data_IF_332244163196
#
_entry.id   IF_332244163196
#
_cell.length_a   1.000
_cell.length_b   1.000
_cell.length_c   1.000
_cell.angle_alpha   90.00
_cell.angle_beta   90.00
_cell.angle_gamma   90.00
#
_symmetry.space_group_name_H-M   'P 1'
#
loop_
_entity.id
_entity.type
_entity.pdbx_description
1 polymer ?
#
# COMPACT_ATOMS: atom_id res chain seq x y z
N UNK A 1 28.02 0.34 -23.19
CA UNK A 1 28.91 -0.41 -22.77
C UNK A 1 27.97 -2.06 -22.81
N UNK A 2 27.07 -1.47 -22.29
CA UNK A 2 26.06 -2.96 -21.52
C UNK A 2 25.78 -3.50 -23.59
N UNK A 3 25.06 -2.59 -23.97
CA UNK A 3 24.66 -3.13 -25.10
C UNK A 3 25.08 -4.09 -26.48
N UNK A 4 26.47 -3.11 -26.76
CA UNK A 4 27.62 -3.94 -27.37
C UNK A 4 28.45 -5.19 -26.23
N UNK A 5 28.52 -5.28 -25.36
CA UNK A 5 28.26 -6.97 -24.47
C UNK A 5 27.65 -7.66 -25.05
N UNK A 6 26.05 -7.26 -24.95
CA UNK A 6 24.83 -8.03 -25.06
C UNK A 6 25.12 -8.68 -26.86
N UNK A 7 25.46 -7.47 -27.65
CA UNK A 7 25.74 -8.11 -28.77
C UNK A 7 26.34 -9.13 -28.85
N UNK A 8 27.97 -9.04 -28.09
CA UNK A 8 28.96 -9.94 -28.57
C UNK A 8 28.62 -10.99 -27.73
N UNK A 9 27.91 -11.33 -26.79
CA UNK A 9 26.88 -12.59 -26.23
C UNK A 9 26.06 -12.71 -26.93
N UNK A 10 25.20 -12.06 -28.04
CA UNK A 10 24.73 -12.61 -28.61
C UNK A 10 25.38 -13.62 -30.04
N UNK A 11 26.55 -12.91 -30.39
CA UNK A 11 27.11 -13.40 -31.41
C UNK A 11 27.91 -14.79 -31.09
N UNK A 12 28.23 -14.65 -30.17
CA UNK A 12 28.89 -15.81 -29.48
C UNK A 12 27.74 -17.15 -29.23
N UNK A 13 26.73 -16.86 -28.89
CA UNK A 13 25.50 -17.80 -28.90
C UNK A 13 25.14 -18.39 -30.41
N UNK A 14 24.79 -17.24 -31.23
CA UNK A 14 24.76 -17.68 -32.42
C UNK A 14 26.03 -18.78 -33.42
N UNK A 15 27.20 -18.22 -32.77
CA UNK A 15 28.60 -19.40 -33.17
C UNK A 15 28.31 -20.77 -32.52
N UNK A 16 27.98 -20.89 -30.90
CA UNK A 16 28.18 -21.59 -30.77
C UNK A 16 26.67 -22.62 -31.25
N UNK A 17 25.49 -21.99 -31.48
CA UNK A 17 24.18 -23.46 -31.93
C UNK A 17 25.00 -23.72 -33.18
N UNK A 18 25.99 -22.69 -34.09
CA UNK A 18 26.00 -23.43 -35.66
C UNK A 18 27.52 -24.14 -35.37
N UNK A 19 28.29 -24.01 -34.74
CA UNK A 19 29.18 -25.43 -33.99
C UNK A 19 28.40 -26.59 -33.76
N UNK A 20 26.91 -26.54 -32.63
CA UNK A 20 26.53 -27.55 -32.21
C UNK A 20 25.71 -28.37 -33.43
N UNK A 21 25.25 -27.34 -34.60
CA UNK A 21 24.91 -27.92 -35.48
C UNK A 21 25.85 -28.72 -37.10
N UNK A 22 26.61 -28.27 -36.70
CA UNK A 22 27.64 -28.40 -37.50
C UNK A 22 28.80 -29.84 -37.36
N UNK A 23 28.40 -29.87 -36.40
CA UNK A 23 29.12 -31.04 -35.17
C UNK A 23 28.29 -32.08 -35.10
N UNK A 24 26.60 -31.70 -35.12
CA UNK A 24 25.62 -32.93 -35.63
C UNK A 24 25.89 -33.34 -36.70
N UNK A 25 26.25 -33.07 -37.89
CA UNK A 25 25.85 -32.79 -38.90
C UNK A 25 27.32 -33.65 -39.66
N UNK A 26 28.45 -33.30 -38.88
CA UNK A 26 29.78 -33.67 -38.91
C UNK A 26 29.41 -35.58 -38.65
N UNK A 27 29.04 -35.91 -37.79
CA UNK A 27 29.04 -37.12 -36.93
C UNK A 27 27.69 -37.79 -37.88
N UNK A 28 26.87 -37.22 -38.39
CA UNK A 28 25.89 -37.81 -39.67
C UNK A 28 26.58 -38.46 -40.56
N UNK A 29 27.60 -37.65 -41.31
CA UNK A 29 28.52 -38.00 -42.56
C UNK A 29 29.69 -38.72 -42.22
N UNK A 30 30.00 -38.67 -40.85
CA UNK A 30 30.72 -39.59 -40.36
C UNK A 30 30.13 -41.48 -40.50
N UNK A 31 29.43 -41.41 -39.83
CA UNK A 31 28.40 -42.79 -39.93
C UNK A 31 27.90 -43.07 -40.97
N UNK A 32 27.84 -42.72 -42.09
CA UNK A 32 27.16 -42.71 -43.46
C UNK A 32 28.33 -42.96 -44.10
N UNK A 33 29.98 -42.61 -44.18
CA UNK A 33 31.24 -42.84 -44.60
C UNK A 33 31.77 -44.18 -44.15
N UNK A 34 31.25 -44.81 -42.88
CA UNK A 34 31.57 -46.25 -42.19
C UNK A 34 30.59 -47.44 -42.46
N UNK A 35 29.07 -46.97 -43.00
CA UNK A 35 28.42 -48.05 -43.26
C UNK A 35 28.68 -48.89 -44.97
N UNK A 36 27.63 -49.85 -44.87
CA UNK A 36 27.62 -50.84 -46.32
C UNK A 36 27.44 -49.96 -47.06
N UNK A 37 27.91 -48.73 -47.58
CA UNK A 37 26.88 -48.07 -49.03
C UNK A 37 27.81 -48.13 -50.21
N UNK A 38 28.01 -48.36 -51.19
CA UNK A 38 27.93 -48.13 -52.82
C UNK A 38 28.79 -47.73 -52.90
N UNK A 39 29.88 -47.73 -53.29
CA UNK A 39 30.85 -47.42 -53.45
C UNK A 39 31.55 -45.74 -54.14
N UNK A 40 30.18 -45.29 -54.88
CA UNK A 40 29.91 -43.87 -55.24
C UNK A 40 29.73 -43.14 -54.17
N UNK A 41 28.96 -43.44 -53.01
CA UNK A 41 28.36 -42.64 -51.87
C UNK A 41 29.31 -42.00 -50.97
N UNK A 42 30.37 -43.24 -50.60
CA UNK A 42 31.09 -43.23 -49.69
C UNK A 42 32.59 -42.04 -50.23
N UNK A 43 32.95 -41.90 -51.38
CA UNK A 43 33.56 -41.03 -51.86
C UNK A 43 32.97 -39.58 -51.75
N UNK A 44 31.96 -39.03 -52.03
CA UNK A 44 30.97 -37.92 -51.86
C UNK A 44 31.33 -37.25 -50.26
N UNK A 45 30.31 -38.41 -49.68
CA UNK A 45 30.38 -38.17 -47.75
C UNK A 45 31.86 -38.11 -47.09
N UNK A 46 32.85 -38.53 -47.61
CA UNK A 46 34.44 -38.00 -47.25
C UNK A 46 34.48 -36.92 -47.89
N UNK A 47 34.73 -36.45 -48.68
CA UNK A 47 34.77 -34.91 -49.53
C UNK A 47 33.69 -33.77 -48.85
N UNK A 48 32.44 -34.40 -48.48
CA UNK A 48 31.74 -33.40 -47.81
C UNK A 48 32.00 -33.22 -46.33
N UNK A 49 32.64 -34.44 -45.64
CA UNK A 49 33.24 -34.64 -44.25
C UNK A 49 34.82 -33.33 -44.15
N UNK A 50 35.16 -33.39 -45.05
CA UNK A 50 36.44 -32.56 -45.23
C UNK A 50 36.30 -31.19 -45.37
N UNK A 51 34.89 -30.87 -45.83
CA UNK A 51 34.50 -29.74 -45.83
C UNK A 51 33.91 -28.88 -44.73
N UNK A 52 33.25 -29.87 -43.81
CA UNK A 52 32.68 -29.60 -42.43
C UNK A 52 33.17 -29.15 -42.02
N UNK A 53 34.87 -30.32 -41.54
CA UNK A 53 36.01 -30.10 -40.80
C UNK A 53 36.64 -28.25 -41.24
N UNK A 54 37.15 -28.57 -42.68
CA UNK A 54 37.65 -26.82 -42.55
C UNK A 54 36.37 -25.74 -41.99
N UNK A 55 35.39 -26.25 -42.18
CA UNK A 55 34.16 -24.82 -41.65
C UNK A 55 34.22 -24.89 -40.20
N UNK A 56 34.10 -25.91 -39.92
CA UNK A 56 33.91 -26.09 -38.31
C UNK A 56 35.72 -25.28 -37.65
N UNK A 57 36.37 -25.66 -38.16
CA UNK A 57 37.62 -24.75 -37.85
C UNK A 57 37.31 -23.44 -38.00
N UNK A 58 36.80 -22.72 -39.02
CA UNK A 58 36.87 -21.50 -38.68
C UNK A 58 35.93 -21.11 -38.18
N UNK A 59 34.89 -21.94 -37.55
CA UNK A 59 34.21 -21.43 -36.85
C UNK A 59 34.53 -21.32 -35.21
N UNK A 60 35.76 -22.32 -34.83
CA UNK A 60 36.71 -22.36 -34.13
C UNK A 60 37.13 -21.25 -33.89
N UNK A 61 37.42 -20.79 -35.48
CA UNK A 61 38.52 -18.99 -34.68
C UNK A 61 37.76 -18.26 -34.32
N UNK A 62 36.52 -18.15 -35.18
CA UNK A 62 35.19 -17.39 -34.71
C UNK A 62 35.53 -16.88 -33.46
N UNK A 63 35.37 -18.09 -32.40
CA UNK A 63 34.85 -18.37 -31.74
C UNK A 63 35.56 -17.80 -30.35
N UNK A 64 37.25 -17.90 -30.65
CA UNK A 64 38.57 -17.68 -29.98
C UNK A 64 38.49 -15.91 -30.47
N UNK A 65 37.88 -15.52 -31.20
CA UNK A 65 38.01 -14.17 -31.35
C UNK A 65 37.38 -13.36 -30.70
N UNK A 66 35.80 -13.95 -31.11
CA UNK A 66 34.83 -13.25 -29.87
C UNK A 66 34.32 -13.25 -28.36
N UNK A 67 35.39 -14.67 -27.92
CA UNK A 67 35.88 -14.52 -26.21
C UNK A 67 36.72 -13.52 -25.89
N UNK A 68 37.89 -13.31 -26.67
CA UNK A 68 38.96 -12.03 -26.67
C UNK A 68 38.33 -11.23 -26.51
N UNK A 69 37.29 -10.87 -27.52
CA UNK A 69 36.80 -9.43 -27.56
C UNK A 69 35.52 -9.21 -25.99
N UNK A 70 35.20 -9.98 -25.73
CA UNK A 70 34.14 -10.07 -24.62
C UNK A 70 35.28 -9.98 -23.61
N UNK A 71 36.50 -10.65 -23.63
CA UNK A 71 37.19 -10.42 -22.22
C UNK A 71 37.58 -9.19 -22.28
N UNK A 72 37.65 -8.05 -23.16
CA UNK A 72 38.27 -7.05 -23.07
C UNK A 72 37.27 -5.99 -22.50
N UNK A 73 35.92 -6.48 -23.11
CA UNK A 73 35.11 -5.54 -22.71
C UNK A 73 34.86 -5.90 -21.17
N UNK A 74 35.03 -6.49 -20.93
CA UNK A 74 34.46 -6.82 -19.44
C UNK A 74 35.63 -6.50 -18.36
N UNK A 75 37.09 -6.36 -18.92
CA UNK A 75 38.24 -5.52 -18.15
C UNK A 75 37.42 -3.92 -18.21
N UNK A 76 37.55 -3.41 -19.63
CA UNK A 76 37.30 -2.03 -19.65
C UNK A 76 36.02 -1.70 -18.78
N UNK A 77 34.71 -2.28 -18.49
CA UNK A 77 33.40 -2.33 -17.59
C UNK A 77 34.25 -2.20 -16.57
N UNK A 78 34.90 -3.31 -15.85
CA UNK A 78 35.59 -3.42 -14.33
C UNK A 78 36.18 -2.09 -13.96
N UNK A 79 36.86 -1.71 -15.01
CA UNK A 79 38.25 -0.21 -14.33
C UNK A 79 36.91 0.36 -14.45
N UNK A 80 35.89 0.91 -15.55
CA UNK A 80 34.74 2.24 -15.27
C UNK A 80 34.17 1.96 -13.90
N UNK A 81 34.14 0.74 -13.56
CA UNK A 81 33.20 0.20 -11.97
C UNK A 81 34.04 0.90 -10.84
N UNK A 82 34.99 0.49 -11.40
CA UNK A 82 35.99 1.03 -9.91
C UNK A 82 36.30 2.41 -9.99
N UNK A 83 36.54 3.28 -11.40
CA UNK A 83 36.46 4.28 -11.59
C UNK A 83 34.93 5.16 -10.90
N UNK A 84 34.12 4.64 -10.98
CA UNK A 84 32.95 5.26 -10.45
C UNK A 84 32.70 5.16 -8.99
N UNK A 85 33.14 4.16 -8.31
CA UNK A 85 33.65 4.00 -7.10
C UNK A 85 34.28 4.81 -6.24
N UNK A 86 35.85 5.31 -6.87
CA UNK A 86 36.42 5.87 -6.77
C UNK A 86 35.95 7.30 -6.99
N UNK A 87 35.19 7.86 -7.78
CA UNK A 87 34.56 9.21 -7.46
C UNK A 87 33.50 9.21 -6.54
N UNK A 88 32.71 8.34 -6.25
CA UNK A 88 31.93 8.48 -5.25
C UNK A 88 32.35 8.70 -3.91
N UNK A 89 33.12 8.14 -3.38
CA UNK A 89 34.49 8.06 -2.58
C UNK A 89 35.13 9.32 -2.71
N UNK A 90 35.44 9.88 -3.56
CA UNK A 90 36.02 11.53 -3.90
C UNK A 90 35.35 11.96 -3.95
N UNK A 91 34.06 12.38 -4.23
CA UNK A 91 33.04 13.91 -4.71
C UNK A 91 32.45 13.99 -3.18
N UNK A 92 33.02 15.30 -2.59
CA UNK A 92 32.15 15.76 -1.28
C UNK A 92 30.82 16.23 -1.91
N UNK A 93 30.74 16.20 -3.23
CA UNK A 93 29.02 16.93 -3.10
C UNK A 93 27.80 15.68 -3.28
N UNK A 94 28.84 14.52 -3.91
CA UNK A 94 27.43 12.85 -3.73
C UNK A 94 27.80 12.65 -1.90
N UNK A 95 29.04 13.04 -0.87
CA UNK A 95 28.67 12.54 0.44
C UNK A 95 27.61 13.15 0.84
N UNK A 96 27.65 15.07 0.56
CA UNK A 96 26.57 15.54 0.72
C UNK A 96 25.25 15.39 0.35
N UNK A 97 25.17 14.94 -1.03
CA UNK A 97 23.96 14.31 -1.70
C UNK A 97 23.52 13.25 -1.15
N UNK A 98 24.18 12.48 -0.43
CA UNK A 98 23.67 11.37 0.01
C UNK A 98 23.46 11.48 1.96
N UNK A 99 24.07 12.56 2.46
CA UNK A 99 23.82 12.69 3.55
C UNK A 99 22.10 13.62 3.66
N UNK A 100 21.84 14.21 2.90
CA UNK A 100 20.87 15.06 2.56
C UNK A 100 19.61 14.17 2.14
N UNK A 101 20.03 13.08 1.50
CA UNK A 101 18.98 12.16 1.52
C UNK A 101 18.67 10.91 2.36
N UNK A 102 19.70 10.83 3.00
CA UNK A 102 19.89 9.85 4.77
C UNK A 102 18.69 10.60 5.27
N UNK A 103 18.99 12.09 5.86
CA UNK A 103 18.11 13.06 6.31
C UNK A 103 16.90 13.44 5.77
N UNK A 104 16.69 12.95 5.03
CA UNK A 104 15.63 13.21 4.64
C UNK A 104 14.30 11.93 4.41
N UNK A 105 15.45 10.70 4.39
CA UNK A 105 14.56 9.51 4.89
C UNK A 105 14.38 9.59 6.20
N UNK A 106 15.39 9.54 7.33
CA UNK A 106 14.86 9.95 8.97
C UNK A 106 13.52 10.41 9.28
N UNK A 107 13.88 11.94 8.55
CA UNK A 107 12.83 13.03 8.37
C UNK A 107 10.87 12.16 8.21
N UNK A 108 11.34 11.78 6.93
CA UNK A 108 9.97 11.12 6.77
C UNK A 108 9.41 9.97 7.59
N UNK A 109 10.61 9.38 8.24
CA UNK A 109 10.55 8.18 9.08
C UNK A 109 9.71 8.23 10.13
N UNK A 110 10.53 9.33 10.89
CA UNK A 110 9.98 10.11 11.97
C UNK A 110 8.43 10.96 12.15
N UNK A 111 8.13 11.58 10.72
CA UNK A 111 6.88 12.27 10.43
C UNK A 111 5.52 10.92 10.38
N UNK A 112 6.32 9.93 9.61
CA UNK A 112 5.25 8.68 9.82
C UNK A 112 4.86 8.19 10.89
N UNK A 113 6.14 7.99 11.89
CA UNK A 113 5.72 7.76 13.32
C UNK A 113 4.67 8.71 14.21
N UNK A 114 4.93 10.11 13.70
CA UNK A 114 4.03 10.80 14.33
C UNK A 114 2.71 11.13 14.06
N UNK A 115 2.64 10.77 12.84
CA UNK A 115 0.99 10.94 11.81
C UNK A 115 0.34 9.57 12.15
N UNK A 116 1.09 8.82 12.15
CA UNK A 116 -0.02 7.63 12.82
C UNK A 116 -0.21 7.60 14.23
N UNK A 117 -1.93 7.85 14.16
CA UNK A 117 -2.33 7.94 14.95
C UNK A 117 -3.11 6.77 15.49
N UNK A 118 -2.74 6.12 17.04
CA UNK A 118 -2.87 4.76 17.74
C UNK A 118 -4.35 4.81 17.48
N UNK A 119 -5.64 5.72 17.06
CA UNK A 119 -6.91 6.01 17.51
C UNK A 119 -7.58 5.33 16.18
N UNK A 120 -8.72 4.67 15.09
CA UNK A 120 -9.12 4.27 14.69
C UNK A 120 -10.08 5.46 13.93
N UNK A 121 -10.26 6.67 14.77
CA UNK A 121 -11.45 7.63 14.46
C UNK A 121 -10.21 8.77 14.72
N UNK A 122 -9.30 8.97 14.92
CA UNK A 122 -8.25 9.83 14.61
C UNK A 122 -7.42 10.48 13.52
N UNK A 123 -7.67 11.44 12.72
CA UNK A 123 -6.54 11.60 11.28
C UNK A 123 -6.20 12.64 11.63
N UNK A 124 -4.49 12.78 11.08
CA UNK A 124 -4.04 13.86 11.20
C UNK A 124 -3.71 13.72 9.61
N UNK A 125 -4.11 15.44 9.08
CA UNK A 125 -4.05 15.83 7.86
C UNK A 125 -2.23 16.00 7.62
N UNK A 126 -1.67 15.97 6.51
CA UNK A 126 -0.88 16.37 5.89
C UNK A 126 -0.76 17.63 5.82
N UNK A 127 -0.18 18.74 6.07
CA UNK A 127 0.25 19.75 5.42
C UNK A 127 1.36 20.04 4.54
N UNK A 128 0.79 20.98 3.66
CA UNK A 128 1.89 20.74 2.25
C UNK A 128 3.27 21.57 2.57
N UNK A 129 4.38 21.28 1.97
CA UNK A 129 5.52 21.99 2.29
C UNK A 129 5.52 23.28 2.04
N UNK A 130 4.33 24.00 1.45
CA UNK A 130 4.24 25.91 1.53
C UNK A 130 3.84 25.82 3.31
N UNK A 131 3.03 24.84 3.66
CA UNK A 131 2.12 25.42 4.94
C UNK A 131 3.15 25.04 6.06
N UNK A 132 4.13 23.83 5.92
CA UNK A 132 5.18 23.81 6.92
C UNK A 132 5.64 24.31 6.77
N UNK A 133 6.63 25.22 6.13
CA UNK A 133 7.39 26.33 5.53
C UNK A 133 7.07 27.28 6.39
N UNK A 134 5.68 27.86 6.52
CA UNK A 134 5.04 29.42 7.25
C UNK A 134 5.27 28.90 8.74
N UNK A 135 4.89 27.56 9.14
CA UNK A 135 5.13 26.79 10.85
C UNK A 135 6.68 27.30 10.79
N UNK A 136 7.76 26.82 10.40
CA UNK A 136 8.76 26.49 10.42
C UNK A 136 9.42 28.22 10.96
N UNK A 137 9.19 28.62 9.28
CA UNK A 137 9.25 30.74 9.87
C UNK A 137 8.68 30.86 10.81
N UNK A 138 7.50 30.60 11.69
CA UNK A 138 6.84 31.51 12.48
C UNK A 138 7.75 30.74 13.90
N UNK A 139 8.17 29.45 13.47
CA UNK A 139 8.87 29.24 14.88
C UNK A 139 10.38 29.69 15.33
N UNK A 140 11.30 29.92 14.00
CA UNK A 140 12.17 30.34 14.13
C UNK A 140 12.54 31.51 14.07
N UNK A 141 10.94 32.60 14.06
CA UNK A 141 11.11 33.73 14.22
C UNK A 141 10.74 34.07 15.52
N UNK A 142 10.48 32.86 16.72
CA UNK A 142 9.87 32.91 18.23
C UNK A 142 8.35 33.31 18.61
N UNK A 143 7.50 33.06 17.07
CA UNK A 143 6.73 33.30 17.07
C UNK A 143 5.78 32.45 17.82
N UNK A 144 5.88 31.39 18.38
CA UNK A 144 5.37 29.96 18.46
C UNK A 144 4.00 30.23 19.40
N UNK A 145 3.71 31.44 20.18
CA UNK A 145 2.72 32.18 20.97
C UNK A 145 1.34 32.50 20.02
N UNK A 146 2.15 32.85 19.08
CA UNK A 146 0.94 33.34 18.05
C UNK A 146 0.25 32.15 17.08
N UNK A 147 1.02 30.60 17.13
CA UNK A 147 0.51 29.66 16.48
C UNK A 147 -1.14 28.90 17.06
N UNK A 148 -1.10 29.69 18.98
CA UNK A 148 -2.48 29.56 19.47
C UNK A 148 -3.51 30.55 19.21
N UNK A 149 -3.52 31.38 18.50
CA UNK A 149 -4.47 32.89 18.59
C UNK A 149 -5.13 32.42 17.40
N UNK A 150 -6.50 33.09 17.51
CA UNK A 150 -7.42 32.67 16.94
C UNK A 150 -7.26 33.40 14.86
N UNK A 151 -7.79 32.90 14.19
CA UNK A 151 -7.19 33.16 12.60
C UNK A 151 -6.05 32.76 11.85
N UNK A 152 -4.91 32.07 12.77
CA UNK A 152 -3.83 31.81 12.20
C UNK A 152 -4.03 30.82 10.51
N UNK A 153 -4.94 29.80 11.05
CA UNK A 153 -4.89 28.87 10.08
C UNK A 153 -5.65 29.00 8.97
N UNK A 154 -5.97 30.66 8.70
CA UNK A 154 -6.17 31.14 7.42
C UNK A 154 -5.19 31.95 6.96
N UNK A 155 -4.24 31.79 7.83
CA UNK A 155 -3.02 32.54 7.37
C UNK A 155 -1.99 31.55 6.86
N UNK A 156 -1.88 30.34 7.35
CA UNK A 156 -0.96 29.28 7.17
C UNK A 156 -1.67 28.40 6.09
N UNK A 157 -2.89 27.95 5.86
CA UNK A 157 -3.55 27.11 5.36
C UNK A 157 -4.12 27.23 4.06
N UNK A 158 -4.02 26.62 3.09
CA UNK A 158 -4.97 27.08 1.97
C UNK A 158 -6.18 26.51 2.62
N UNK A 159 -7.20 27.62 1.92
CA UNK A 159 -8.75 27.07 2.48
C UNK A 159 -9.35 25.60 1.45
N UNK A 160 -8.97 25.85 0.72
CA UNK A 160 -9.40 24.96 -0.77
C UNK A 160 -8.76 23.78 -0.79
N UNK A 161 -7.72 23.40 -0.37
CA UNK A 161 -6.70 21.99 -0.11
C UNK A 161 -7.85 21.65 0.50
N UNK A 162 -7.59 22.35 2.32
CA UNK A 162 -8.50 21.97 3.43
C UNK A 162 -9.53 21.72 3.28
N UNK A 163 -10.85 22.00 2.50
CA UNK A 163 -12.12 21.79 2.39
C UNK A 163 -12.15 20.79 1.70
N UNK A 164 -11.09 20.65 0.33
CA UNK A 164 -11.35 19.61 -0.64
C UNK A 164 -11.05 18.11 0.52
N UNK A 165 -10.07 18.13 1.61
CA UNK A 165 -9.55 17.18 2.49
C UNK A 165 -10.76 16.64 3.15
N UNK A 166 -11.29 17.79 3.92
CA UNK A 166 -12.73 18.13 5.01
C UNK A 166 -13.92 17.14 3.93
N UNK A 167 -14.09 17.16 2.75
CA UNK A 167 -15.02 16.76 2.12
C UNK A 167 -14.71 15.22 1.50
N UNK A 168 -13.29 15.11 1.59
CA UNK A 168 -12.81 13.59 1.80
C UNK A 168 -12.95 12.75 2.83
N UNK A 169 -12.97 13.48 4.46
CA UNK A 169 -13.45 12.88 5.75
C UNK A 169 -14.66 12.38 5.59
N UNK A 170 -15.73 13.69 5.47
CA UNK A 170 -17.18 13.43 5.49
C UNK A 170 -17.46 12.54 4.00
N UNK A 171 -17.19 12.27 3.02
CA UNK A 171 -17.66 11.03 2.47
C UNK A 171 -17.07 9.74 3.28
N UNK A 172 -16.27 9.47 4.13
CA UNK A 172 -16.56 8.38 4.66
C UNK A 172 -17.41 7.90 5.08
N UNK A 173 -17.73 8.79 5.76
CA UNK A 173 -19.13 8.30 6.53
C UNK A 173 -20.42 7.95 5.91
N UNK A 174 -20.21 8.12 4.49
CA UNK A 174 -21.28 7.18 3.22
C UNK A 174 -21.17 5.62 3.92
N UNK A 175 -20.12 5.26 4.40
CA UNK A 175 -20.46 3.51 4.29
C UNK A 175 -20.73 3.14 6.11
N UNK A 176 -21.48 2.67 6.13
CA UNK A 176 -22.36 2.19 7.44
C UNK A 176 -21.20 1.32 8.36
N UNK A 177 -20.32 0.72 7.86
CA UNK A 177 -19.51 -0.08 8.55
C UNK A 177 -18.47 1.20 9.90
N UNK A 178 -18.53 2.14 8.81
CA UNK A 178 -17.31 3.35 9.42
C UNK A 178 -18.33 3.68 11.30
N UNK A 179 -19.53 3.27 11.46
CA UNK A 179 -20.17 3.61 12.61
C UNK A 179 -20.18 2.23 13.09
N UNK A 180 -20.18 1.14 12.68
CA UNK A 180 -19.69 -0.34 12.92
C UNK A 180 -21.38 -0.85 12.95
N UNK A 181 -21.59 -0.22 12.32
CA UNK A 181 -23.73 -0.36 11.75
C UNK A 181 -23.80 -1.57 10.53
N UNK A 182 -24.35 -2.45 10.55
CA UNK A 182 -24.61 -2.99 9.05
C UNK A 182 -25.02 -1.82 7.96
N UNK A 183 -25.13 -2.25 6.83
CA UNK A 183 -25.62 -1.43 5.63
C UNK A 183 -27.32 -1.23 5.60
N UNK A 184 -27.66 -2.11 6.13
CA UNK A 184 -29.10 -2.44 6.43
C UNK A 184 -29.96 -1.26 7.44
N UNK A 185 -28.49 -0.91 8.40
CA UNK A 185 -29.45 -0.38 9.39
C UNK A 185 -29.81 1.28 8.84
N UNK A 186 -31.00 1.86 9.25
CA UNK A 186 -31.11 3.27 9.32
C UNK A 186 -31.99 3.72 10.14
N UNK A 187 -32.03 4.96 10.77
CA UNK A 187 -32.23 5.48 11.90
C UNK A 187 -33.38 6.58 11.52
N UNK A 188 -34.39 7.06 12.43
CA UNK A 188 -35.25 8.54 12.25
C UNK A 188 -34.77 9.48 13.03
N UNK A 189 -33.23 9.54 13.81
CA UNK A 189 -32.81 10.36 13.83
C UNK A 189 -31.03 10.66 14.72
N UNK A 190 -30.65 11.18 13.58
CA UNK A 190 -29.34 11.56 13.53
C UNK A 190 -28.75 12.62 14.37
N UNK A 191 -27.74 13.01 15.18
CA UNK A 191 -27.62 14.15 15.77
C UNK A 191 -25.92 14.12 15.65
N UNK A 192 -25.86 15.01 14.77
CA UNK A 192 -23.93 15.35 14.46
C UNK A 192 -24.03 16.63 15.26
N UNK A 193 -22.23 16.76 15.78
CA UNK A 193 -21.65 18.26 16.45
C UNK A 193 -20.57 18.27 15.85
N UNK A 194 -20.24 19.06 14.98
CA UNK A 194 -18.91 19.63 14.87
C UNK A 194 -18.44 20.46 15.37
N UNK A 195 -17.41 20.27 16.16
CA UNK A 195 -16.54 21.39 16.54
C UNK A 195 -15.29 21.68 15.66
N UNK A 196 -15.36 22.89 15.34
CA UNK A 196 -14.50 23.62 14.08
C UNK A 196 -13.76 25.04 14.86
N UNK A 197 -12.70 25.53 14.50
CA UNK A 197 -12.02 26.67 14.17
C UNK A 197 -13.20 27.48 13.76
N UNK A 198 -13.40 28.85 13.91
CA UNK A 198 -14.10 29.93 13.23
C UNK A 198 -13.81 30.20 11.91
N UNK A 199 -14.89 30.05 10.78
CA UNK A 199 -14.42 30.36 9.35
C UNK A 199 -13.66 29.75 8.19
N UNK A 200 -14.15 28.03 9.26
CA UNK A 200 -13.67 27.02 8.49
C UNK A 200 -14.19 26.12 7.58
N UNK A 201 -15.26 26.35 8.40
CA UNK A 201 -16.99 25.31 8.37
C UNK A 201 -17.90 26.18 7.43
N UNK A 202 -18.28 25.83 6.29
CA UNK A 202 -19.12 26.63 5.70
C UNK A 202 -20.61 25.58 5.13
N UNK A 203 -21.49 26.29 4.55
CA UNK A 203 -22.48 25.33 4.20
C UNK A 203 -22.29 24.58 3.63
N UNK A 204 -21.69 24.43 2.87
CA UNK A 204 -21.40 23.53 1.11
C UNK A 204 -20.57 22.40 2.01
N UNK A 205 -20.28 22.27 3.16
CA UNK A 205 -19.81 21.27 4.25
C UNK A 205 -20.66 20.20 4.42
N UNK A 206 -21.95 21.26 5.34
CA UNK A 206 -22.80 21.03 6.24
C UNK A 206 -23.96 19.74 5.01
N UNK A 207 -24.19 20.82 3.63
CA UNK A 207 -24.54 19.97 2.51
C UNK A 207 -23.91 18.48 1.94
N UNK A 208 -22.07 18.61 1.75
CA UNK A 208 -21.65 17.10 1.90
C UNK A 208 -21.85 16.27 3.07
N UNK A 209 -22.39 16.74 3.92
CA UNK A 209 -22.53 15.89 5.80
C UNK A 209 -24.01 15.35 5.28
N UNK A 210 -24.58 15.90 4.89
CA UNK A 210 -26.24 15.53 4.74
C UNK A 210 -26.33 14.38 3.36
N UNK A 211 -25.36 14.44 2.60
CA UNK A 211 -25.48 13.54 1.57
C UNK A 211 -24.52 12.71 1.84
N UNK A 212 -23.40 12.74 3.13
CA UNK A 212 -23.14 11.23 3.18
C UNK A 212 -24.41 10.45 4.73
N UNK A 213 -24.90 11.60 5.21
CA UNK A 213 -25.42 10.69 6.39
C UNK A 213 -27.16 10.23 5.81
N UNK A 214 -26.77 10.53 4.54
CA UNK A 214 -28.35 10.50 4.01
C UNK A 214 -29.12 9.15 3.53
N UNK A 215 -27.68 8.11 3.61
CA UNK A 215 -27.81 6.73 3.46
C UNK A 215 -28.32 5.82 4.31
N UNK A 216 -28.42 6.56 5.93
CA UNK A 216 -28.82 6.14 7.07
C UNK A 216 -29.97 6.44 7.45
N UNK A 217 -31.01 7.39 6.63
CA UNK A 217 -32.19 7.99 6.65
C UNK A 217 -33.02 7.25 6.31
N UNK A 218 -34.75 6.83 7.00
CA UNK A 218 -35.61 6.29 6.73
C UNK A 218 -36.65 7.38 6.19
N UNK A 219 -36.59 8.34 6.57
CA UNK A 219 -37.55 9.61 5.91
C UNK A 219 -36.78 10.99 5.01
N UNK A 220 -37.50 12.10 5.70
CA UNK A 220 -36.62 12.78 5.37
C UNK A 220 -35.12 13.65 5.87
N UNK A 221 -34.62 13.56 4.92
CA UNK A 221 -32.87 14.12 5.22
C UNK A 221 -33.03 15.39 6.55
N UNK A 222 -33.79 16.39 6.30
CA UNK A 222 -33.39 17.83 7.13
C UNK A 222 -34.29 17.59 8.07
N UNK A 223 -35.58 16.13 8.72
CA UNK A 223 -35.94 16.27 9.66
C UNK A 223 -35.57 15.26 10.36
N UNK A 224 -34.49 14.37 10.17
CA UNK A 224 -34.11 13.43 10.80
C UNK A 224 -32.64 13.93 11.30
N UNK A 225 -31.85 14.48 10.47
CA UNK A 225 -30.56 14.57 10.71
C UNK A 225 -30.51 16.12 11.29
N UNK A 226 -29.69 16.01 12.39
CA UNK A 226 -29.82 17.51 13.11
C UNK A 226 -28.02 17.84 13.51
N UNK A 227 -27.81 19.04 12.18
CA UNK A 227 -26.32 19.03 12.79
C UNK A 227 -26.33 20.55 13.44
N UNK A 228 -25.01 20.59 13.93
CA UNK A 228 -25.17 21.61 15.16
C UNK A 228 -23.38 21.93 15.35
N UNK A 229 -23.18 23.39 14.69
CA UNK A 229 -21.74 23.75 14.79
C UNK A 229 -21.53 24.38 15.69
N UNK A 230 -20.07 24.44 16.64
CA UNK A 230 -19.83 24.47 17.68
C UNK A 230 -18.34 25.02 17.36
N UNK A 231 -18.24 26.08 17.94
CA UNK A 231 -16.85 26.97 18.15
C UNK A 231 -15.89 26.29 19.05
N UNK A 232 -14.36 25.97 17.98
CA UNK A 232 -13.28 25.60 19.13
C UNK A 232 -12.50 25.90 19.88
N UNK A 233 -11.84 26.31 20.84
CA UNK A 233 -10.74 27.05 21.37
C UNK A 233 -9.68 26.32 20.81
N UNK A 234 -9.40 25.77 20.10
CA UNK A 234 -8.54 25.14 19.98
C UNK A 234 -7.92 24.97 17.76
N UNK A 235 -7.06 25.90 17.57
CA UNK A 235 -7.16 26.01 15.94
C UNK A 235 -6.71 24.49 15.15
N UNK A 236 -6.19 23.77 15.96
CA UNK A 236 -5.37 22.95 15.52
C UNK A 236 -6.52 21.28 14.93
N UNK A 237 -8.07 21.41 15.68
CA UNK A 237 -8.27 20.28 16.17
C UNK A 237 -9.60 20.53 15.71
N UNK A 238 -10.17 19.64 14.95
CA UNK A 238 -11.57 19.45 14.46
C UNK A 238 -12.17 18.04 14.54
N UNK A 239 -13.32 18.67 15.50
CA UNK A 239 -13.73 17.11 16.01
C UNK A 239 -15.34 16.66 15.30
N UNK A 240 -15.60 16.04 14.86
CA UNK A 240 -16.83 15.42 14.44
C UNK A 240 -17.39 14.35 15.09
N UNK A 241 -18.53 14.69 15.91
CA UNK A 241 -19.24 13.27 16.30
C UNK A 241 -20.94 13.27 16.09
N UNK A 242 -20.66 11.58 15.13
CA UNK A 242 -21.82 11.46 15.08
C UNK A 242 -22.87 10.55 15.71
N UNK A 243 -24.39 10.53 16.03
CA UNK A 243 -24.89 10.25 16.83
C UNK A 243 -26.16 9.58 16.44
N UNK A 244 -26.29 8.24 15.97
CA UNK A 244 -27.50 7.48 15.58
C UNK A 244 -28.47 7.00 16.76
N UNK A 245 -29.72 7.36 16.62
CA UNK A 245 -30.72 6.74 17.37
C UNK A 245 -31.24 5.57 17.13
N UNK A 246 -31.90 4.68 18.07
CA UNK A 246 -32.48 3.28 17.46
C UNK A 246 -31.93 2.55 17.04
N UNK A 247 -30.65 2.52 17.05
CA UNK A 247 -30.34 1.34 17.21
C UNK A 247 -29.97 -0.42 17.81
N UNK A 248 -30.51 -1.61 17.11
CA UNK A 248 -30.43 -2.79 17.37
C UNK A 248 -29.06 -3.66 17.81
N UNK A 249 -29.26 -4.21 18.62
CA UNK A 249 -28.17 -5.61 18.80
C UNK A 249 -27.78 -5.72 17.22
N UNK A 250 -29.13 -6.35 16.69
CA UNK A 250 -28.55 -7.19 15.29
C UNK A 250 -28.26 -6.21 14.37
N UNK A 251 -28.53 -5.19 14.69
CA UNK A 251 -28.16 -4.03 13.28
C UNK A 251 -26.25 -3.54 13.46
N UNK A 252 -25.55 -4.09 14.69
CA UNK A 252 -24.30 -4.46 14.33
C UNK A 252 -23.61 -5.07 13.62
N UNK A 253 -22.57 -4.61 13.01
CA UNK A 253 -21.67 -5.23 12.00
C UNK A 253 -21.57 -6.70 12.37
N UNK A 254 -20.58 -6.36 13.66
CA UNK A 254 -20.03 -8.08 13.94
C UNK A 254 -20.94 -8.93 14.72
N UNK A 255 -22.10 -8.80 14.20
CA UNK A 255 -23.22 -9.47 15.09
C UNK A 255 -23.48 -11.07 14.63
N UNK A 256 -23.22 -10.94 13.46
CA UNK A 256 -23.70 -12.05 12.58
C UNK A 256 -22.70 -13.11 13.01
N UNK A 257 -21.11 -12.41 12.91
CA UNK A 257 -20.30 -13.48 13.54
C UNK A 257 -19.97 -13.18 15.20
N UNK A 258 -20.55 -12.53 15.62
CA UNK A 258 -20.89 -12.67 17.49
C UNK A 258 -22.19 -13.86 17.75
N UNK A 259 -22.69 -14.00 16.87
CA UNK A 259 -24.00 -15.05 16.79
C UNK A 259 -23.43 -16.32 16.89
N UNK A 260 -22.62 -16.48 15.50
CA UNK A 260 -22.25 -17.82 14.80
C UNK A 260 -21.37 -18.52 15.80
N UNK A 261 -20.65 -17.68 16.18
CA UNK A 261 -19.43 -18.08 16.92
C UNK A 261 -20.14 -18.43 18.42
N UNK A 262 -21.02 -17.54 19.50
CA UNK A 262 -22.02 -18.06 20.17
C UNK A 262 -23.37 -19.28 20.29
N UNK A 263 -23.28 -19.37 18.92
CA UNK A 263 -24.37 -20.94 18.32
C UNK A 263 -23.11 -21.91 18.34
N UNK A 264 -21.78 -21.76 18.04
CA UNK A 264 -20.73 -23.12 18.03
C UNK A 264 -19.79 -23.28 19.24
N UNK A 265 -20.12 -22.44 20.64
CA UNK A 265 -19.04 -22.25 22.00
C UNK A 265 -19.94 -23.25 22.48
N UNK A 266 -19.20 -23.85 23.38
CA UNK A 266 -19.58 -24.57 24.69
C UNK A 266 -20.99 -23.91 25.39
N UNK A 267 -21.29 -25.31 26.36
CA UNK A 267 -22.62 -23.97 26.98
C UNK A 267 -21.60 -23.60 28.38
N UNK A 268 -20.22 -24.16 28.49
CA UNK A 268 -19.46 -23.52 29.46
C UNK A 268 -18.79 -22.25 29.39
N UNK A 269 -18.52 -21.96 27.92
CA UNK A 269 -18.09 -20.74 27.31
C UNK A 269 -19.25 -20.16 27.13
N UNK A 270 -20.50 -20.03 26.82
CA UNK A 270 -22.01 -19.40 26.58
C UNK A 270 -22.29 -18.63 28.34
N UNK A 271 -21.93 -19.40 28.93
CA UNK A 271 -21.97 -19.27 30.62
C UNK A 271 -21.02 -18.12 30.70
N UNK A 272 -19.84 -17.96 30.53
CA UNK A 272 -18.47 -17.23 30.74
C UNK A 272 -19.15 -16.03 29.91
N UNK A 273 -19.55 -16.07 28.94
CA UNK A 273 -19.93 -14.80 28.24
C UNK A 273 -21.68 -14.53 28.19
N UNK A 274 -22.21 -15.07 29.01
CA UNK A 274 -23.52 -14.46 29.87
C UNK A 274 -23.11 -13.68 30.98
N UNK A 275 -21.76 -13.79 31.59
CA UNK A 275 -21.60 -12.61 32.46
C UNK A 275 -21.34 -11.37 31.91
N UNK A 276 -20.85 -10.83 31.40
CA UNK A 276 -20.63 -9.48 30.31
C UNK A 276 -22.43 -9.34 29.94
N UNK A 277 -23.25 -10.02 29.82
CA UNK A 277 -24.51 -9.63 29.32
C UNK A 277 -25.51 -9.38 30.42
N UNK A 278 -25.32 -10.46 31.84
CA UNK A 278 -26.11 -10.26 33.03
C UNK A 278 -26.18 -8.85 33.66
N UNK A 279 -24.74 -8.23 33.46
CA UNK A 279 -24.16 -6.83 34.11
C UNK A 279 -25.13 -5.93 33.18
N UNK A 280 -25.83 -5.87 32.40
CA UNK A 280 -26.44 -4.76 31.77
C UNK A 280 -27.71 -5.27 31.51
N UNK A 281 -28.53 -5.84 31.39
CA UNK A 281 -29.98 -6.44 31.41
C UNK A 281 -30.96 -7.31 32.66
N UNK A 282 -31.55 -6.84 33.72
CA UNK A 282 -32.60 -7.28 34.09
C UNK A 282 -32.27 -8.28 35.70
N UNK A 283 -32.61 -7.90 36.57
CA UNK A 283 -32.68 -8.09 38.20
C UNK A 283 -32.53 -10.09 38.09
N UNK A 284 -32.21 -10.40 38.86
CA UNK A 284 -31.74 -11.92 39.65
C UNK A 284 -33.04 -12.60 39.65
N UNK A 285 -34.51 -11.90 40.29
CA UNK A 285 -35.82 -12.38 40.33
C UNK A 285 -36.07 -13.40 39.69
N UNK A 286 -36.55 -12.85 38.10
CA UNK A 286 -36.89 -13.61 36.33
C UNK A 286 -36.11 -15.23 36.44
N UNK A 287 -34.68 -14.81 36.38
CA UNK A 287 -34.02 -16.07 36.54
C UNK A 287 -34.16 -17.06 37.63
N UNK A 288 -34.44 -16.50 38.83
CA UNK A 288 -34.80 -17.43 40.32
C UNK A 288 -36.02 -18.03 39.90
N UNK A 289 -36.55 -17.54 39.46
CA UNK A 289 -38.24 -17.87 39.00
C UNK A 289 -38.28 -19.31 37.84
N UNK A 290 -37.53 -19.08 37.14
CA UNK A 290 -37.38 -20.51 35.89
C UNK A 290 -36.33 -21.37 36.90
N UNK A 291 -35.80 -21.05 37.76
CA UNK A 291 -34.81 -21.89 38.48
C UNK A 291 -35.64 -22.97 39.17
N UNK A 292 -36.67 -22.19 40.04
CA UNK A 292 -37.30 -22.99 40.83
C UNK A 292 -38.30 -23.88 40.52
N UNK A 293 -39.24 -23.19 39.01
CA UNK A 293 -40.18 -24.32 38.39
C UNK A 293 -39.73 -25.24 37.70
N UNK A 294 -38.15 -25.38 37.58
CA UNK A 294 -37.80 -26.88 37.06
C UNK A 294 -37.04 -27.47 38.26
N UNK A 295 -36.76 -26.79 39.48
CA UNK A 295 -36.72 -27.64 40.76
C UNK A 295 -37.96 -28.25 41.10
N UNK A 296 -39.06 -27.99 40.85
CA UNK A 296 -40.47 -28.83 41.31
C UNK A 296 -40.71 -29.80 40.20
N UNK A 297 -40.28 -29.79 39.08
CA UNK A 297 -40.45 -30.55 38.10
C UNK A 297 -39.78 -31.93 38.28
N UNK A 298 -38.70 -32.22 39.51
CA UNK A 298 -38.19 -33.56 39.53
C UNK A 298 -38.50 -33.88 41.05
#
# INVERSE_FOLDING_TARGET
FRSRREELENDLIRVEEKKKRMEFDRDKYEKDSKGFSLFGKKKYNREKLKEIERELQGVREDEIHLNSELGSADTLIEFYQELAKKLEVTSDYRKQLQTVLELSQDYQDKLSGIIQSNRYYERTTELTGDEQGKIIYKILAEQEDQLNREGILEEILDVDHFKDYMRSIVRIYRTPNIMGMKSSYRSDYLWVTVQTPQGLWDEDLTQELYTALAGYVTGDVSKTITVRIVECRDPWVIRVVVIAGRGKIEDLAPYDEMERLNRKASDFEKGLSRSFLVEHKGTLDELLAGLEEKLKSV
#
